data_IF_678129502110
#
_entry.id   IF_678129502110
#
_cell.length_a   1.000
_cell.length_b   1.000
_cell.length_c   1.000
_cell.angle_alpha   90.00
_cell.angle_beta   90.00
_cell.angle_gamma   90.00
#
_symmetry.space_group_name_H-M   'P 1'
#
loop_
_entity.id
_entity.type
_entity.pdbx_description
1 polymer ?
#
# COMPACT_ATOMS: atom_id res chain seq x y z
N UNK A 1 -4.83 -18.22 4.29
CA UNK A 1 -4.23 -17.45 4.26
C UNK A 1 -4.13 -16.13 5.71
N UNK A 2 -3.02 -16.77 6.55
CA UNK A 2 -3.41 -15.73 7.78
C UNK A 2 -2.91 -14.41 7.67
N UNK A 3 -3.60 -13.48 8.27
CA UNK A 3 -3.61 -11.88 8.16
C UNK A 3 -2.46 -11.46 7.93
N UNK A 4 -1.72 -12.06 8.85
CA UNK A 4 -0.26 -11.81 8.72
C UNK A 4 0.80 -12.14 7.37
N UNK A 5 0.28 -13.00 6.79
CA UNK A 5 1.10 -13.11 5.39
C UNK A 5 0.33 -12.38 4.52
N UNK A 6 -0.67 -11.53 4.58
CA UNK A 6 -1.43 -10.60 3.95
C UNK A 6 -0.32 -9.50 4.03
N UNK A 7 -0.67 -9.04 4.90
CA UNK A 7 0.09 -7.86 5.59
C UNK A 7 1.65 -7.79 5.42
N UNK A 8 2.37 -8.99 5.57
CA UNK A 8 3.52 -8.97 4.76
C UNK A 8 3.46 -9.11 3.13
N UNK A 9 2.65 -9.82 2.79
CA UNK A 9 2.73 -9.08 0.92
C UNK A 9 2.56 -7.68 0.60
N UNK A 10 1.84 -7.02 1.21
CA UNK A 10 1.30 -5.56 1.08
C UNK A 10 2.60 -5.13 1.59
N UNK A 11 3.10 -4.94 3.01
CA UNK A 11 4.42 -4.46 3.23
C UNK A 11 6.17 -4.64 2.63
N UNK A 12 6.11 -6.18 1.98
CA UNK A 12 6.85 -5.91 1.21
C UNK A 12 7.08 -5.67 -0.05
N UNK A 13 5.82 -4.99 -0.55
CA UNK A 13 6.21 -4.33 -1.94
C UNK A 13 6.99 -3.72 -2.52
N UNK A 14 7.75 -3.62 -3.55
CA UNK A 14 8.31 -2.69 -4.11
C UNK A 14 7.32 -1.22 -4.08
N UNK A 15 8.61 0.01 -3.98
CA UNK A 15 8.12 1.15 -3.61
C UNK A 15 7.35 1.28 -2.62
N UNK A 16 7.15 0.56 -1.64
CA UNK A 16 6.89 0.71 -0.57
C UNK A 16 7.17 1.82 0.78
N UNK A 17 8.20 2.23 0.35
CA UNK A 17 8.49 3.60 0.83
C UNK A 17 8.90 5.00 0.15
N UNK A 18 8.61 6.33 1.06
CA UNK A 18 9.45 7.31 0.18
C UNK A 18 10.93 7.31 1.22
N UNK A 19 11.49 7.85 0.30
CA UNK A 19 13.23 7.95 0.80
C UNK A 19 13.72 10.09 1.07
N UNK A 20 14.08 10.26 2.25
CA UNK A 20 14.61 11.35 2.43
C UNK A 20 15.35 11.29 3.28
N UNK A 21 15.93 13.07 3.36
CA UNK A 21 16.54 13.60 4.92
C UNK A 21 16.31 14.04 5.69
N UNK A 22 16.35 14.51 7.10
CA UNK A 22 15.72 14.97 8.43
C UNK A 22 16.36 15.83 9.00
N UNK A 23 15.51 17.26 8.73
CA UNK A 23 16.55 18.07 9.42
C UNK A 23 15.55 19.04 10.92
N UNK A 24 16.64 19.29 12.16
CA UNK A 24 15.66 19.46 12.99
C UNK A 24 15.08 21.33 12.89
N UNK A 25 14.59 21.71 12.75
CA UNK A 25 13.94 22.86 12.57
C UNK A 25 12.90 23.85 13.59
N UNK A 26 13.07 24.53 14.52
CA UNK A 26 12.70 24.71 15.23
C UNK A 26 12.00 23.73 16.32
N UNK A 27 13.09 22.95 16.71
CA UNK A 27 13.09 21.55 17.35
C UNK A 27 11.79 20.62 16.78
N UNK A 28 11.69 20.56 15.34
CA UNK A 28 10.71 19.76 15.13
C UNK A 28 11.26 19.17 14.01
N UNK A 29 11.10 17.50 13.80
CA UNK A 29 12.29 16.56 12.94
C UNK A 29 11.29 17.23 11.32
N UNK A 30 12.01 17.52 10.47
CA UNK A 30 10.97 18.06 8.87
C UNK A 30 12.35 17.07 8.40
N UNK A 31 11.03 16.16 7.54
CA UNK A 31 11.33 15.03 6.20
C UNK A 31 11.21 16.15 5.14
N UNK A 32 12.31 15.50 4.23
CA UNK A 32 12.75 16.17 2.87
C UNK A 32 12.91 14.86 2.51
N UNK A 33 11.85 14.59 1.09
CA UNK A 33 11.50 13.78 0.38
C UNK A 33 12.26 14.03 -0.87
N UNK A 34 13.16 13.06 -1.50
CA UNK A 34 14.35 12.72 -2.45
C UNK A 34 13.78 13.31 -3.88
N UNK A 35 12.43 12.95 -4.12
CA UNK A 35 12.03 12.97 -5.65
C UNK A 35 11.81 14.26 -5.99
N UNK A 36 10.74 14.88 -5.01
CA UNK A 36 9.76 16.24 -5.18
C UNK A 36 10.57 17.46 -4.39
N UNK A 37 11.33 16.96 -3.89
CA UNK A 37 11.74 18.51 -2.35
C UNK A 37 10.57 18.57 -1.61
N UNK A 38 9.67 17.60 -1.31
CA UNK A 38 8.37 17.70 -0.45
C UNK A 38 8.84 17.88 0.80
N UNK A 39 8.07 18.73 1.39
CA UNK A 39 8.58 18.34 3.40
C UNK A 39 7.23 18.35 4.13
N UNK A 40 7.43 17.56 5.19
CA UNK A 40 6.84 16.90 5.95
C UNK A 40 7.38 16.98 7.24
N UNK A 41 6.05 16.94 8.28
CA UNK A 41 6.58 16.42 9.63
C UNK A 41 6.72 14.63 9.76
N UNK A 42 7.94 14.83 10.50
CA UNK A 42 8.72 13.20 10.52
C UNK A 42 7.57 12.62 11.35
N UNK A 43 6.66 13.21 12.60
CA UNK A 43 5.76 12.42 13.17
C UNK A 43 4.56 12.10 12.30
N UNK A 44 4.07 12.96 11.72
CA UNK A 44 2.94 12.74 11.10
C UNK A 44 2.79 11.44 10.01
N UNK A 45 4.31 11.34 8.92
CA UNK A 45 4.61 10.53 8.11
C UNK A 45 4.81 8.83 8.67
N UNK A 46 5.11 8.92 10.18
CA UNK A 46 6.68 7.95 10.36
C UNK A 46 5.27 6.84 11.68
N UNK A 47 3.69 6.85 11.78
CA UNK A 47 3.01 6.23 12.35
C UNK A 47 3.30 4.28 12.02
N UNK A 48 3.42 4.18 10.73
CA UNK A 48 3.97 3.09 10.13
C UNK A 48 5.43 2.52 10.25
N UNK A 49 6.11 2.95 11.22
CA UNK A 49 7.20 3.11 11.40
C UNK A 49 8.62 4.03 10.93
N UNK A 50 9.51 3.72 10.77
CA UNK A 50 10.53 4.46 10.25
C UNK A 50 11.87 3.41 10.16
N UNK A 51 12.96 3.93 8.70
CA UNK A 51 13.91 3.00 9.04
C UNK A 51 14.57 3.94 8.83
N UNK A 52 16.36 4.11 9.33
CA UNK A 52 17.36 4.62 9.35
C UNK A 52 18.35 4.46 8.34
N UNK A 53 19.45 4.97 7.82
CA UNK A 53 20.19 4.39 6.95
C UNK A 53 21.35 4.51 7.74
N UNK A 54 22.43 3.48 8.70
CA UNK A 54 23.12 3.15 9.15
C UNK A 54 24.07 2.18 8.37
N UNK A 55 25.52 2.57 8.22
CA UNK A 55 26.72 1.47 7.50
C UNK A 55 25.95 1.11 6.57
N UNK A 56 25.14 1.86 5.68
CA UNK A 56 24.68 0.97 4.47
C UNK A 56 23.27 0.16 4.07
N UNK A 57 22.87 0.05 5.45
CA UNK A 57 21.40 -0.84 5.99
C UNK A 57 20.54 -0.04 6.55
N UNK A 58 19.60 0.10 5.77
CA UNK A 58 18.35 0.21 6.24
C UNK A 58 17.87 -0.04 7.54
N UNK A 59 17.70 0.08 8.95
CA UNK A 59 17.86 -0.09 10.20
C UNK A 59 15.71 0.41 10.79
N UNK A 60 15.15 -0.80 10.93
CA UNK A 60 13.83 -0.16 11.29
C UNK A 60 13.83 0.06 12.76
N UNK A 61 12.83 1.14 12.67
CA UNK A 61 12.79 1.22 14.35
C UNK A 61 11.43 2.07 14.69
N UNK A 62 10.74 2.87 15.63
CA UNK A 62 9.89 3.76 16.22
C UNK A 62 10.34 5.00 16.48
N UNK A 63 9.61 6.22 15.79
CA UNK A 63 9.99 7.13 16.47
C UNK A 63 8.86 7.11 17.50
N UNK A 64 9.73 7.83 18.91
CA UNK A 64 8.95 8.56 20.14
C UNK A 64 8.95 9.50 19.80
N UNK A 65 7.60 10.11 20.84
CA UNK A 65 7.27 11.62 21.53
C UNK A 65 8.39 12.14 21.68
N UNK A 66 9.69 11.89 22.36
CA UNK A 66 10.75 12.65 22.27
C UNK A 66 11.54 12.59 21.96
N UNK A 67 11.14 12.56 20.34
CA UNK A 67 12.10 12.52 19.01
C UNK A 67 13.06 11.98 19.04
N UNK A 68 13.48 10.65 19.66
CA UNK A 68 13.99 9.31 19.69
C UNK A 68 13.96 8.08 18.59
N UNK A 69 14.75 7.71 17.74
CA UNK A 69 14.32 6.31 16.98
C UNK A 69 14.60 5.25 18.35
N UNK A 70 13.56 4.45 18.70
CA UNK A 70 13.93 2.91 19.01
C UNK A 70 13.96 2.25 18.36
N UNK A 71 15.72 1.93 17.82
CA UNK A 71 15.78 0.78 16.55
C UNK A 71 14.73 -0.57 17.25
N UNK A 72 14.65 -1.51 16.28
CA UNK A 72 14.64 -2.92 16.39
C UNK A 72 15.46 -3.72 16.90
N UNK A 73 16.71 -3.36 16.89
CA UNK A 73 17.73 -3.99 17.80
C UNK A 73 17.70 -3.13 19.62
N UNK A 74 16.93 -2.69 19.61
CA UNK A 74 16.48 -2.39 20.93
C UNK A 74 17.28 -1.24 21.16
N UNK A 75 18.22 -0.33 20.64
CA UNK A 75 18.94 0.74 20.57
C UNK A 75 18.33 1.62 20.57
N UNK A 76 18.41 2.53 21.42
CA UNK A 76 17.93 4.45 21.70
C UNK A 76 19.28 5.34 20.60
N UNK A 77 18.65 5.66 19.30
CA UNK A 77 19.44 6.37 18.09
C UNK A 77 18.61 8.11 18.40
N UNK A 78 19.04 8.87 18.47
CA UNK A 78 19.28 10.07 18.29
C UNK A 78 19.42 10.69 16.67
N UNK A 79 18.65 11.02 16.43
CA UNK A 79 18.13 11.96 14.88
C UNK A 79 19.39 12.70 14.81
N UNK A 80 19.43 12.97 13.47
CA UNK A 80 20.52 14.06 13.66
C UNK A 80 20.19 14.71 11.88
N UNK A 81 20.28 16.29 11.72
CA UNK A 81 21.02 16.40 10.37
C UNK A 81 21.13 16.10 9.24
N UNK A 82 20.38 15.71 8.20
CA UNK A 82 21.13 15.15 7.25
C UNK A 82 21.05 13.25 7.28
N UNK A 83 20.42 13.09 8.36
CA UNK A 83 19.94 11.41 8.85
C UNK A 83 18.88 11.05 7.38
N UNK A 84 19.35 9.91 6.75
CA UNK A 84 18.76 9.79 5.37
C UNK A 84 17.88 8.69 6.50
N UNK A 85 16.68 8.54 6.05
CA UNK A 85 15.59 8.21 6.46
C UNK A 85 14.52 7.21 5.42
N UNK A 86 13.59 6.42 5.64
CA UNK A 86 12.75 6.24 4.91
C UNK A 86 11.39 5.83 5.82
N UNK A 87 10.35 6.13 5.08
CA UNK A 87 9.17 6.02 5.50
C UNK A 87 8.39 5.21 4.94
N UNK A 88 7.42 4.00 5.44
CA UNK A 88 6.42 3.27 4.44
C UNK A 88 5.42 4.80 4.41
N UNK A 89 5.10 4.32 2.61
CA UNK A 89 3.87 5.37 2.00
C UNK A 89 2.93 4.45 2.56
N UNK A 90 1.71 5.22 2.83
CA UNK A 90 0.01 4.64 3.12
C UNK A 90 -0.58 4.46 2.14
N UNK A 91 -1.52 3.77 2.27
CA UNK A 91 -2.15 3.11 0.86
C UNK A 91 -3.36 4.17 1.00
N UNK A 92 -4.35 4.43 -0.38
CA UNK A 92 -5.25 5.02 0.63
C UNK A 92 -6.40 4.21 0.84
N UNK A 93 -7.16 5.06 2.07
CA UNK A 93 -7.89 3.56 3.04
C UNK A 93 -9.48 3.31 2.19
N UNK A 94 -9.69 3.62 0.92
CA UNK A 94 -10.87 3.08 0.34
C UNK A 94 -10.21 1.71 -1.04
N UNK A 95 -8.74 2.02 -0.89
CA UNK A 95 -7.50 0.99 -1.40
C UNK A 95 -7.83 0.07 -0.60
N UNK A 96 -7.43 -0.25 0.66
CA UNK A 96 -7.19 -0.75 2.03
C UNK A 96 -8.09 -1.43 1.88
N UNK A 97 -9.31 -0.79 2.22
CA UNK A 97 -10.40 -2.12 2.06
C UNK A 97 -11.02 -2.54 1.88
N UNK A 98 -10.95 -2.54 -0.27
CA UNK A 98 -11.16 -3.33 -0.98
C UNK A 98 -9.76 -4.47 -1.36
N UNK A 99 -8.27 -3.84 -0.57
CA UNK A 99 -7.66 -5.16 -0.32
C UNK A 99 -8.24 -6.37 0.58
N UNK A 100 -8.63 -5.74 1.77
CA UNK A 100 -8.99 -6.42 3.12
C UNK A 100 -9.87 -7.15 2.71
N UNK A 101 -10.70 -6.63 1.82
CA UNK A 101 -12.67 -7.73 1.57
C UNK A 101 -11.83 -9.02 0.48
N UNK A 102 -11.35 -8.88 -0.35
CA UNK A 102 -10.79 -9.81 -1.15
C UNK A 102 -10.30 -11.13 -0.29
N UNK A 103 -11.05 -12.15 -0.85
CA UNK A 103 -10.35 -13.52 -0.22
C UNK A 103 -8.91 -13.88 -0.68
N UNK A 104 -8.71 -14.59 -0.50
CA UNK A 104 -6.93 -14.46 0.07
C UNK A 104 -6.20 -15.38 -1.65
N UNK A 105 -7.12 -16.04 -2.02
CA UNK A 105 -6.87 -16.48 -3.85
C UNK A 105 -7.57 -15.11 -4.32
N UNK A 106 -8.06 -14.17 -4.39
CA UNK A 106 -8.46 -13.28 -5.30
C UNK A 106 -7.14 -12.48 -5.30
N UNK A 107 -7.30 -12.11 -4.07
CA UNK A 107 -5.86 -11.44 -3.53
C UNK A 107 -4.28 -11.89 -3.97
N UNK A 108 -4.35 -12.78 -4.11
CA UNK A 108 -2.89 -13.71 -4.40
C UNK A 108 -2.86 -13.29 -5.48
N UNK A 109 -3.69 -13.64 -6.38
CA UNK A 109 -3.69 -13.17 -7.79
C UNK A 109 -3.87 -12.16 -8.10
N UNK A 110 -4.70 -11.20 -7.75
CA UNK A 110 -4.76 -9.71 -8.04
C UNK A 110 -3.06 -9.16 -8.20
N UNK A 111 -2.25 -9.55 -6.63
CA UNK A 111 -1.46 -8.89 -6.36
C UNK A 111 -0.06 -9.32 -7.15
N UNK A 112 -0.08 -10.46 -7.38
CA UNK A 112 0.77 -11.41 -8.52
C UNK A 112 0.98 -11.18 -9.71
N UNK A 113 -0.56 -10.63 -10.39
CA UNK A 113 -0.57 -10.35 -11.79
C UNK A 113 0.08 -8.48 -12.11
N UNK A 114 -0.14 -7.96 -11.09
CA UNK A 114 0.52 -6.57 -10.62
C UNK A 114 1.87 -6.60 -10.56
N UNK A 115 2.46 -7.50 -10.34
CA UNK A 115 3.65 -7.60 -9.20
C UNK A 115 4.77 -8.10 -11.03
N UNK A 116 3.87 -9.49 -11.26
CA UNK A 116 4.27 -9.57 -12.89
C UNK A 116 4.57 -8.99 -14.01
N UNK A 117 3.81 -7.65 -13.88
CA UNK A 117 3.85 -6.27 -14.86
C UNK A 117 4.96 -5.22 -13.95
N UNK A 118 5.77 -5.60 -13.53
CA UNK A 118 6.71 -4.54 -12.21
C UNK A 118 5.83 -3.48 -11.80
N UNK A 119 4.83 -3.36 -11.66
CA UNK A 119 3.35 -2.61 -10.45
C UNK A 119 3.19 -3.42 -9.40
N UNK A 120 3.39 -2.50 -8.30
CA UNK A 120 3.32 -2.59 -7.13
C UNK A 120 1.69 -2.32 -6.61
N UNK A 121 1.41 -2.52 -5.18
CA UNK A 121 0.33 -2.02 -4.97
C UNK A 121 0.31 -0.86 -4.44
N UNK A 122 1.94 0.00 -4.06
CA UNK A 122 1.67 1.14 -3.64
C UNK A 122 2.13 2.36 -5.38
N UNK A 123 2.23 1.82 -6.58
CA UNK A 123 1.70 2.23 -7.58
C UNK A 123 0.44 2.70 -7.45
N UNK A 124 -0.38 2.52 -6.93
CA UNK A 124 -1.91 2.96 -6.67
C UNK A 124 -2.26 4.63 -6.54
N UNK A 125 -2.53 5.14 -8.07
CA UNK A 125 -2.85 6.31 -7.51
C UNK A 125 -4.20 7.19 -7.57
N UNK A 126 -5.25 5.82 -8.04
CA UNK A 126 -6.28 5.87 -7.56
C UNK A 126 -7.29 5.03 -7.57
N UNK A 127 -7.99 5.00 -6.29
CA UNK A 127 -9.50 3.66 -6.56
C UNK A 127 -10.39 4.23 -5.67
N UNK A 128 -11.57 4.34 -6.93
CA UNK A 128 -12.70 3.96 -6.19
C UNK A 128 -13.54 2.82 -5.81
N UNK A 129 -13.58 2.40 -4.58
CA UNK A 129 -14.01 1.27 -4.24
C UNK A 129 -15.44 1.75 -4.26
N UNK A 130 -16.88 1.31 -5.21
CA UNK A 130 -18.11 0.86 -5.39
C UNK A 130 -18.66 0.33 -4.10
N UNK A 131 -18.18 -0.12 -3.81
CA UNK A 131 -18.70 -1.29 -2.53
C UNK A 131 -18.92 -0.37 -1.34
N UNK A 132 -18.25 0.56 -0.85
CA UNK A 132 -18.06 1.76 0.05
C UNK A 132 -19.39 2.50 0.21
N UNK A 133 -20.20 2.24 -1.01
CA UNK A 133 -21.59 3.24 -0.81
C UNK A 133 -22.86 2.23 -0.99
N UNK A 134 -22.72 0.39 -0.81
CA UNK A 134 -23.43 -0.24 -0.57
C UNK A 134 -24.07 -1.02 0.24
N UNK A 135 -23.72 -0.45 1.62
CA UNK A 135 -24.19 -1.15 2.83
C UNK A 135 -25.39 -1.63 3.05
N UNK A 136 -26.41 -0.48 2.58
CA UNK A 136 -27.96 -0.92 2.26
C UNK A 136 -28.36 -2.34 1.79
N UNK A 137 -27.67 -2.79 0.85
CA UNK A 137 -27.55 -3.71 -0.55
C UNK A 137 -27.48 -4.99 -0.28
N UNK A 138 -28.99 -6.00 -0.12
CA UNK A 138 -28.81 -7.44 0.39
C UNK A 138 -27.29 -8.37 -0.40
N UNK A 139 -27.42 -8.00 -1.77
CA UNK A 139 -26.53 -8.39 -2.57
C UNK A 139 -26.14 -7.57 -3.77
N UNK A 140 -25.18 -7.05 -2.81
CA UNK A 140 -24.26 -5.67 -3.64
C UNK A 140 -23.16 -6.35 -4.94
N UNK A 141 -23.50 -5.77 -5.60
CA UNK A 141 -22.35 -6.17 -7.23
C UNK A 141 -22.47 -4.80 -7.63
N UNK A 142 -21.10 -4.89 -8.47
CA UNK A 142 -20.40 -3.51 -8.70
C UNK A 142 -19.23 -3.55 -9.64
N UNK A 143 -19.16 -2.52 -10.02
CA UNK A 143 -17.15 -2.23 -10.51
C UNK A 143 -16.87 -1.76 -9.76
N UNK A 144 -15.15 -2.10 -9.50
CA UNK A 144 -14.26 -0.91 -8.44
C UNK A 144 -13.46 -0.42 -10.09
N UNK A 145 -12.97 0.75 -9.71
CA UNK A 145 -11.66 1.77 -10.61
C UNK A 145 -10.57 1.64 -9.91
N UNK A 146 -9.43 1.04 -10.24
CA UNK A 146 -7.98 1.25 -9.94
C UNK A 146 -7.55 1.61 -11.13
N UNK A 147 -6.35 2.55 -10.65
CA UNK A 147 -5.16 3.30 -11.65
C UNK A 147 -4.11 3.08 -11.28
N UNK A 148 -2.61 2.65 -11.02
CA UNK A 148 -1.64 2.06 -11.37
C UNK A 148 -0.71 3.19 -11.89
N UNK A 149 0.00 4.11 -11.31
CA UNK A 149 1.53 4.34 -12.20
C UNK A 149 2.48 4.42 -11.54
N UNK A 150 3.67 3.75 -12.19
CA UNK A 150 4.84 3.57 -11.31
C UNK A 150 6.14 4.01 -12.38
N UNK A 151 5.71 5.37 -12.60
CA UNK A 151 6.36 6.52 -13.88
C UNK A 151 6.63 5.43 -15.02
N UNK A 152 6.67 4.53 -15.08
CA UNK A 152 7.02 3.22 -16.45
C UNK A 152 6.07 3.08 -16.94
N UNK A 153 4.86 2.81 -16.71
CA UNK A 153 3.48 1.87 -16.92
C UNK A 153 2.32 2.26 -16.41
N UNK A 154 1.01 2.44 -17.05
CA UNK A 154 0.03 2.73 -16.45
C UNK A 154 -0.73 1.81 -17.05
N UNK A 155 -1.44 1.30 -15.91
CA UNK A 155 -2.43 0.40 -16.04
C UNK A 155 -3.60 0.77 -15.15
N UNK A 156 -4.86 0.62 -15.69
CA UNK A 156 -6.06 0.52 -15.37
C UNK A 156 -6.89 -1.28 -15.02
N UNK A 157 -7.29 -0.96 -13.97
CA UNK A 157 -7.81 -2.30 -13.08
C UNK A 157 -9.32 -1.76 -12.85
N UNK A 158 -10.37 -2.38 -13.75
CA UNK A 158 -12.08 -2.69 -12.95
C UNK A 158 -11.85 -4.37 -12.18
N UNK A 159 -12.11 -3.67 -11.30
CA UNK A 159 -12.88 -5.11 -10.16
C UNK A 159 -14.22 -4.90 -10.20
N UNK A 160 -14.88 -6.10 -11.00
CA UNK A 160 -16.11 -6.42 -11.07
C UNK A 160 -16.47 -7.69 -9.69
N UNK A 161 -17.59 -7.08 -9.13
CA UNK A 161 -17.72 -7.58 -7.78
C UNK A 161 -19.22 -8.14 -7.58
N UNK A 162 -19.31 -9.31 -7.06
CA UNK A 162 -20.74 -10.08 -6.82
C UNK A 162 -20.30 -10.25 -5.13
N UNK A 163 -21.48 -9.94 -4.52
CA UNK A 163 -21.46 -10.70 -2.81
C UNK A 163 -23.22 -10.94 -2.76
N UNK A 164 -23.20 -11.76 -2.08
CA UNK A 164 -24.78 -12.24 -1.66
C UNK A 164 -24.77 -13.90 -2.22
N UNK A 165 -25.74 -14.66 -2.82
CA UNK A 165 -25.93 -16.11 -2.78
C UNK A 165 -24.10 -16.66 -4.02
N UNK A 166 -24.15 -15.79 -4.84
CA UNK A 166 -22.58 -16.25 -5.37
C UNK A 166 -21.68 -15.58 -5.06
N UNK A 167 -20.34 -15.38 -4.74
CA UNK A 167 -19.35 -14.40 -4.29
C UNK A 167 -18.31 -14.74 -5.62
N UNK A 168 -17.99 -13.55 -6.19
CA UNK A 168 -17.42 -13.71 -6.98
C UNK A 168 -16.21 -12.08 -7.60
N UNK A 169 -15.11 -11.81 -8.00
CA UNK A 169 -14.17 -11.08 -8.05
C UNK A 169 -13.78 -11.38 -9.28
N UNK A 170 -14.06 -10.58 -10.51
CA UNK A 170 -13.01 -10.38 -11.84
C UNK A 170 -12.63 -9.07 -11.83
N UNK A 171 -11.24 -9.52 -12.36
CA UNK A 171 -10.77 -8.30 -12.11
C UNK A 171 -9.91 -8.01 -14.22
N UNK A 172 -9.89 -6.93 -14.33
CA UNK A 172 -9.74 -6.65 -15.85
C UNK A 172 -8.62 -5.54 -15.76
N UNK A 173 -7.47 -5.85 -16.62
CA UNK A 173 -6.05 -5.15 -16.46
C UNK A 173 -6.17 -4.69 -17.95
N UNK A 174 -5.68 -3.13 -17.90
CA UNK A 174 -5.70 -2.73 -19.03
C UNK A 174 -4.10 -1.67 -18.95
N UNK A 175 -3.05 -2.45 -19.83
CA UNK A 175 -1.99 -1.54 -19.86
C UNK A 175 -1.92 -0.57 -20.92
N UNK A 176 -1.31 0.55 -20.73
CA UNK A 176 -1.07 1.70 -22.06
C UNK A 176 -0.52 0.86 -23.15
N UNK A 177 0.15 -0.06 -22.91
CA UNK A 177 0.88 -0.58 -24.48
C UNK A 177 -0.74 -0.96 -25.28
N UNK A 178 -2.13 -1.54 -24.63
CA UNK A 178 -3.15 -2.22 -25.08
C UNK A 178 -3.00 -3.95 -24.71
N UNK A 179 -2.03 -3.90 -24.08
CA UNK A 179 -2.14 -5.57 -23.37
C UNK A 179 -3.11 -5.52 -22.38
N UNK A 180 -3.91 -6.53 -22.48
CA UNK A 180 -5.28 -6.78 -21.64
C UNK A 180 -4.74 -8.04 -21.21
N UNK A 181 -4.87 -8.38 -19.32
CA UNK A 181 -5.45 -9.72 -18.88
C UNK A 181 -6.83 -9.53 -17.93
N UNK A 182 -7.17 -11.07 -18.03
CA UNK A 182 -8.10 -10.97 -16.99
C UNK A 182 -8.11 -12.19 -16.30
N UNK A 183 -8.53 -12.06 -14.79
CA UNK A 183 -8.91 -13.93 -14.33
C UNK A 183 -10.34 -13.37 -13.28
N UNK A 184 -11.25 -14.46 -13.03
CA UNK A 184 -12.22 -14.12 -12.30
C UNK A 184 -11.97 -15.61 -11.05
N UNK A 185 -12.30 -15.23 -9.64
CA UNK A 185 -12.57 -16.00 -8.66
C UNK A 185 -14.05 -16.27 -8.66
N UNK A 186 -14.42 -17.76 -8.61
CA UNK A 186 -15.91 -17.70 -7.69
C UNK A 186 -15.76 -18.18 -6.96
N UNK A 187 -16.47 -17.89 -5.64
CA UNK A 187 -16.99 -18.84 -4.46
C UNK A 187 -18.58 -18.76 -4.10
N UNK A 188 -19.12 -20.19 -4.01
CA UNK A 188 -19.99 -20.77 -3.86
C UNK A 188 -20.02 -20.80 -2.43
N UNK A 189 -21.23 -20.25 -1.92
CA UNK A 189 -21.86 -20.08 -0.19
C UNK A 189 -22.34 -21.65 -0.56
N UNK A 190 -22.20 -23.03 0.21
CA UNK A 190 -23.35 -23.88 0.05
C UNK A 190 -24.54 -22.60 1.05
N UNK A 191 -25.81 -23.83 0.42
CA UNK A 191 -27.04 -23.21 0.92
C UNK A 191 -26.89 -23.81 2.58
N UNK A 192 -27.13 -23.45 3.33
CA UNK A 192 -28.05 -23.59 4.89
C UNK A 192 -29.05 -24.44 5.31
#
# INVERSE_FOLDING_TARGET
>A
MNLQKRKNIIYEQKRSFTCGTIENINEQWIFFEAEDDEAFLLEEISEDGIEILLSNEWVPGVLLESGQVVLHTKHLYELNNGDAVRVRKRLPQPYMELLEELSEDAFAKFTTLLNNSNISLYDCIYCHNTMQFMDNIKEPSGVNFLVYDNETFICSVQHHFARGKSVSDRFEYTLQTGKRYMFTNMERKKAE
#
